data_IF_226436031175
#
_entry.id   IF_226436031175
#
_cell.length_a   1.000
_cell.length_b   1.000
_cell.length_c   1.000
_cell.angle_alpha   90.00
_cell.angle_beta   90.00
_cell.angle_gamma   90.00
#
_symmetry.space_group_name_H-M   'P 1'
#
loop_
_entity.id
_entity.type
_entity.pdbx_description
1 polymer ?
#
# COMPACT_ATOMS: atom_id res chain seq x y z
N UNK A 1 -24.26 -31.17 -14.07
CA UNK A 1 -23.02 -30.01 -13.41
C UNK A 1 -24.30 -28.76 -13.06
N UNK A 2 -23.86 -27.91 -11.92
CA UNK A 2 -24.40 -27.27 -11.68
C UNK A 2 -23.63 -26.25 -12.54
N UNK A 3 -24.64 -25.27 -13.01
CA UNK A 3 -24.50 -23.45 -13.99
C UNK A 3 -24.03 -22.85 -13.18
N UNK A 4 -22.33 -22.74 -13.22
CA UNK A 4 -22.06 -21.49 -12.81
C UNK A 4 -22.38 -20.04 -13.38
N UNK A 5 -23.07 -19.46 -12.46
CA UNK A 5 -23.42 -18.52 -13.11
C UNK A 5 -22.59 -16.96 -12.52
N UNK A 6 -21.82 -16.78 -11.52
CA UNK A 6 -20.54 -16.02 -11.02
C UNK A 6 -19.36 -16.96 -11.01
N UNK A 7 -18.85 -15.86 -11.15
CA UNK A 7 -17.35 -16.63 -10.33
C UNK A 7 -16.06 -15.28 -9.49
N UNK A 8 -16.08 -15.10 -9.07
CA UNK A 8 -14.69 -14.44 -8.45
C UNK A 8 -13.26 -14.98 -7.58
N UNK A 9 -12.50 -14.12 -8.10
CA UNK A 9 -10.75 -15.01 -7.82
C UNK A 9 -10.53 -13.83 -6.88
N UNK A 10 -9.74 -13.92 -6.27
CA UNK A 10 -8.72 -12.88 -4.86
C UNK A 10 -7.56 -13.19 -5.65
N UNK A 11 -7.10 -13.17 -6.90
CA UNK A 11 -6.00 -13.55 -7.26
C UNK A 11 -4.78 -12.74 -7.12
N UNK A 12 -4.73 -11.40 -6.29
CA UNK A 12 -3.44 -10.62 -6.02
C UNK A 12 -3.40 -11.06 -4.27
N UNK A 13 -4.21 -11.99 -3.78
CA UNK A 13 -3.75 -11.84 -1.96
C UNK A 13 -2.32 -13.05 -1.90
N UNK A 14 -2.19 -13.34 -1.21
CA UNK A 14 -0.85 -14.42 -0.60
C UNK A 14 -1.52 -15.58 -0.92
N UNK A 15 -0.70 -16.47 -1.19
CA UNK A 15 -1.58 -17.66 -1.45
C UNK A 15 -2.25 -18.34 -0.79
N UNK A 16 -2.04 -18.08 0.95
CA UNK A 16 -3.02 -18.81 1.83
C UNK A 16 -3.95 -17.96 1.70
N UNK A 17 -4.41 -16.74 1.20
CA UNK A 17 -5.67 -16.07 1.04
C UNK A 17 -6.05 -16.34 -0.03
N UNK A 18 -5.89 -16.56 -1.19
CA UNK A 18 -6.41 -16.97 -2.90
C UNK A 18 -7.68 -18.00 -2.78
N UNK A 19 -8.66 -17.42 -2.66
CA UNK A 19 -10.28 -17.92 -2.45
C UNK A 19 -10.75 -17.76 -4.47
N UNK A 20 -11.59 -18.56 -4.76
CA UNK A 20 -12.28 -18.72 -5.52
C UNK A 20 -13.90 -18.75 -5.21
N UNK A 21 -14.68 -17.82 -5.24
CA UNK A 21 -15.89 -17.66 -5.21
C UNK A 21 -16.68 -17.76 -6.35
N UNK A 22 -17.83 -18.33 -6.37
CA UNK A 22 -18.56 -19.14 -7.12
C UNK A 22 -20.31 -19.37 -6.60
N UNK A 23 -21.14 -18.75 -7.69
CA UNK A 23 -22.78 -18.83 -7.13
C UNK A 23 -23.19 -19.82 -8.78
N UNK A 24 -23.86 -21.10 -7.73
CA UNK A 24 -24.08 -21.84 -8.93
C UNK A 24 -25.78 -22.16 -9.23
N UNK A 25 -25.84 -22.46 -9.73
CA UNK A 25 -27.98 -23.10 -9.68
C UNK A 25 -27.59 -24.53 -8.93
N UNK A 26 -28.11 -24.95 -8.15
CA UNK A 26 -28.06 -26.06 -7.67
C UNK A 26 -29.73 -26.66 -7.61
N UNK A 27 -30.00 -27.82 -7.20
CA UNK A 27 -31.28 -28.78 -7.30
C UNK A 27 -32.32 -27.96 -6.29
N UNK A 28 -31.75 -26.95 -5.07
CA UNK A 28 -32.40 -26.72 -3.97
C UNK A 28 -32.67 -25.17 -3.97
N UNK A 29 -31.99 -24.15 -5.67
CA UNK A 29 -32.32 -23.08 -5.24
C UNK A 29 -30.27 -22.31 -5.88
N UNK A 30 -30.07 -20.63 -5.20
CA UNK A 30 -28.84 -20.78 -5.24
C UNK A 30 -28.01 -21.46 -4.72
N UNK A 31 -26.26 -21.75 -4.52
CA UNK A 31 -25.43 -21.99 -3.88
C UNK A 31 -23.98 -21.18 -4.29
N UNK A 32 -23.66 -20.65 -3.12
CA UNK A 32 -22.08 -20.10 -2.82
C UNK A 32 -21.50 -20.79 -2.51
N UNK A 33 -20.26 -21.43 -3.23
CA UNK A 33 -19.11 -21.81 -3.14
C UNK A 33 -17.96 -21.07 -2.72
N UNK A 34 -17.20 -20.94 -1.95
CA UNK A 34 -15.38 -21.22 -1.98
C UNK A 34 -14.68 -21.89 -1.64
N UNK A 35 -13.44 -21.96 -2.87
CA UNK A 35 -12.48 -22.80 -2.64
C UNK A 35 -11.33 -22.63 -2.48
N UNK A 36 -10.46 -23.37 -2.09
CA UNK A 36 -8.96 -22.47 -1.93
C UNK A 36 -8.30 -22.74 -3.42
N UNK A 37 -7.70 -21.94 -3.90
CA UNK A 37 -6.50 -21.89 -5.50
C UNK A 37 -5.25 -22.79 -5.15
N UNK A 38 -4.64 -22.73 -3.67
CA UNK A 38 -3.37 -23.25 -3.39
C UNK A 38 -3.82 -23.92 -1.76
N UNK A 39 -3.30 -25.27 -1.39
CA UNK A 39 -3.66 -25.92 -0.15
C UNK A 39 -3.30 -25.37 1.14
N UNK A 40 -2.57 -24.30 0.75
CA UNK A 40 -2.43 -23.50 1.97
C UNK A 40 -2.81 -22.39 2.53
N UNK A 41 -4.58 -22.63 1.84
CA UNK A 41 -5.53 -21.40 1.93
C UNK A 41 -6.79 -22.83 2.34
N UNK A 42 -6.91 -23.85 2.49
CA UNK A 42 -7.47 -24.64 3.11
C UNK A 42 -8.10 -24.22 4.94
N UNK A 43 -6.39 -24.50 5.40
CA UNK A 43 -6.58 -23.87 6.57
C UNK A 43 -7.46 -22.32 6.98
N UNK A 44 -7.52 -21.44 5.86
CA UNK A 44 -8.30 -20.32 5.80
C UNK A 44 -9.37 -20.19 5.90
N UNK A 45 -9.70 -21.31 4.78
CA UNK A 45 -11.50 -21.52 4.54
C UNK A 45 -12.11 -22.67 6.01
N UNK A 46 -11.47 -23.32 6.30
CA UNK A 46 -11.71 -23.81 7.68
C UNK A 46 -12.10 -23.15 9.10
N UNK A 47 -11.22 -21.67 9.30
CA UNK A 47 -11.07 -20.62 10.32
C UNK A 47 -12.36 -19.88 9.77
N UNK A 48 -12.96 -19.79 8.63
CA UNK A 48 -14.39 -18.93 8.50
C UNK A 48 -15.40 -19.72 9.15
N UNK A 49 -15.66 -21.08 9.00
CA UNK A 49 -16.71 -21.65 9.48
C UNK A 49 -16.90 -21.55 11.60
N UNK A 50 -15.58 -22.19 12.01
CA UNK A 50 -15.45 -21.83 13.63
C UNK A 50 -15.13 -20.65 13.99
N UNK A 51 -14.83 -19.23 13.41
CA UNK A 51 -15.43 -18.33 13.46
C UNK A 51 -16.74 -17.78 13.47
N UNK A 52 -17.26 -18.12 12.44
CA UNK A 52 -18.92 -17.98 11.88
C UNK A 52 -19.78 -18.10 12.84
N UNK A 53 -19.24 -19.16 14.16
CA UNK A 53 -19.87 -19.41 15.29
C UNK A 53 -20.45 -18.88 16.12
N UNK A 54 -18.41 -18.35 16.74
CA UNK A 54 -17.98 -17.79 17.51
C UNK A 54 -18.82 -16.51 17.43
N UNK A 55 -18.51 -15.56 16.37
CA UNK A 55 -19.32 -14.65 15.80
C UNK A 55 -20.83 -14.23 15.94
N UNK A 56 -21.48 -15.90 15.78
CA UNK A 56 -22.88 -15.64 16.41
C UNK A 56 -23.18 -15.49 17.75
N UNK A 57 -22.35 -16.57 18.12
CA UNK A 57 -22.56 -16.38 19.99
C UNK A 57 -22.51 -15.22 20.38
N UNK A 58 -21.30 -14.18 19.84
CA UNK A 58 -21.08 -12.93 20.15
C UNK A 58 -22.34 -12.17 20.25
N UNK A 59 -22.64 -11.95 18.65
CA UNK A 59 -23.87 -11.61 18.56
C UNK A 59 -25.40 -11.53 18.96
N UNK A 60 -25.18 -12.96 20.07
CA UNK A 60 -26.50 -12.99 20.51
C UNK A 60 -27.05 -11.75 20.94
N UNK A 61 -28.67 -11.44 21.19
CA UNK A 61 -29.39 -10.40 21.62
C UNK A 61 -29.45 -9.41 20.33
N UNK A 62 -28.80 -9.23 19.75
CA UNK A 62 -28.55 -8.13 18.52
C UNK A 62 -29.37 -8.89 16.88
N UNK A 63 -29.96 -8.28 16.99
CA UNK A 63 -30.72 -8.41 15.03
C UNK A 63 -29.54 -8.50 14.36
N UNK A 64 -28.38 -9.16 14.67
CA UNK A 64 -27.25 -9.35 13.72
C UNK A 64 -26.89 -10.78 13.56
N UNK A 65 -26.15 -11.61 12.53
CA UNK A 65 -26.16 -12.73 12.49
C UNK A 65 -25.02 -12.85 11.24
N UNK A 66 -24.07 -13.73 11.46
CA UNK A 66 -22.86 -14.13 10.19
C UNK A 66 -23.52 -15.81 9.93
N UNK A 67 -23.17 -15.69 8.74
CA UNK A 67 -23.90 -16.90 7.26
C UNK A 67 -23.02 -17.68 8.25
N UNK A 68 -23.18 -19.20 8.07
CA UNK A 68 -22.82 -20.67 8.75
C UNK A 68 -22.21 -21.10 7.23
N UNK A 69 -21.88 -21.67 7.06
CA UNK A 69 -21.24 -22.59 5.87
C UNK A 69 -20.74 -24.36 6.06
N UNK A 70 -20.85 -24.71 5.35
CA UNK A 70 -20.84 -26.47 5.27
C UNK A 70 -19.66 -26.75 4.74
N UNK A 71 -18.24 -27.40 4.98
CA UNK A 71 -17.74 -27.82 4.81
C UNK A 71 -18.06 -29.07 3.79
N UNK A 72 -17.29 -29.86 2.33
CA UNK A 72 -17.56 -30.75 1.90
C UNK A 72 -16.60 -30.98 1.49
N UNK A 73 -15.28 -31.80 1.61
CA UNK A 73 -13.92 -31.87 1.51
C UNK A 73 -13.04 -30.55 1.63
N UNK A 74 -12.54 -29.88 0.47
CA UNK A 74 -11.96 -28.30 0.63
C UNK A 74 -13.12 -27.63 -0.12
N UNK A 75 -14.39 -27.73 0.14
CA UNK A 75 -15.09 -26.67 -0.69
C UNK A 75 -15.91 -26.09 0.09
N UNK A 76 -16.19 -24.61 0.74
CA UNK A 76 -16.85 -24.42 1.59
C UNK A 76 -18.33 -24.01 0.47
N UNK A 77 -19.59 -24.31 1.27
CA UNK A 77 -20.51 -24.19 0.69
C UNK A 77 -21.77 -23.14 1.32
N UNK A 78 -22.10 -21.95 1.23
CA UNK A 78 -23.08 -21.28 1.80
C UNK A 78 -24.71 -21.52 1.19
N UNK A 79 -25.86 -21.56 1.77
CA UNK A 79 -26.96 -21.33 1.16
C UNK A 79 -27.14 -19.91 0.76
N UNK A 80 -27.70 -19.61 -0.81
CA UNK A 80 -28.01 -18.29 -0.99
C UNK A 80 -28.88 -17.49 0.12
N UNK A 81 -28.12 -16.44 0.67
CA UNK A 81 -29.46 -15.52 1.16
C UNK A 81 -30.04 -14.22 0.81
N UNK A 82 -31.38 -14.55 0.14
CA UNK A 82 -32.38 -13.34 -0.33
C UNK A 82 -32.42 -12.23 0.68
N UNK A 83 -32.28 -11.10 -0.03
CA UNK A 83 -32.63 -10.15 0.80
C UNK A 83 -32.13 -8.53 -0.19
N UNK A 84 -32.23 -7.66 0.56
CA UNK A 84 -31.30 -6.22 -0.09
C UNK A 84 -29.79 -5.90 0.55
N UNK A 85 -29.13 -6.01 -0.31
CA UNK A 85 -27.66 -5.59 -0.30
C UNK A 85 -28.05 -4.61 0.76
N UNK A 86 -26.98 -4.50 1.93
CA UNK A 86 -27.45 -2.76 2.75
C UNK A 86 -26.25 -1.77 2.01
N UNK A 87 -25.35 -1.95 1.49
CA UNK A 87 -24.63 -0.66 0.45
C UNK A 87 -25.47 -0.23 -1.05
N UNK A 88 -26.22 -1.32 -1.70
CA UNK A 88 -27.41 -1.04 -2.58
C UNK A 88 -28.62 0.09 -2.34
N UNK A 89 -28.74 -0.63 -0.92
CA UNK A 89 -30.09 0.21 0.21
C UNK A 89 -29.69 1.58 -0.05
N UNK A 90 -28.36 1.71 1.28
CA UNK A 90 -27.63 3.29 1.04
C UNK A 90 -27.59 3.96 0.14
N UNK A 91 -26.94 3.44 -1.00
CA UNK A 91 -27.10 4.03 -2.28
C UNK A 91 -28.06 4.48 -3.12
N UNK A 92 -29.51 4.16 -2.28
CA UNK A 92 -30.48 4.31 -3.70
C UNK A 92 -31.17 5.70 -2.46
N UNK A 93 -30.77 5.74 -1.40
CA UNK A 93 -31.37 6.95 -0.15
C UNK A 93 -31.22 8.46 -0.61
N UNK A 94 -31.59 9.12 -0.81
CA UNK A 94 -31.34 10.55 -0.41
C UNK A 94 -30.13 10.84 1.21
N UNK A 95 -29.45 11.84 0.99
CA UNK A 95 -28.74 12.09 1.98
C UNK A 95 -28.98 12.07 3.38
N UNK A 96 -29.89 12.50 4.11
CA UNK A 96 -30.34 12.34 5.04
C UNK A 96 -30.75 11.23 5.46
N UNK A 97 -31.70 10.32 4.63
CA UNK A 97 -32.16 8.66 5.23
C UNK A 97 -31.07 7.87 4.85
N UNK A 98 -30.02 8.35 3.84
CA UNK A 98 -28.78 7.72 3.72
C UNK A 98 -28.20 7.53 5.08
N UNK A 99 -27.63 8.67 5.97
CA UNK A 99 -27.15 8.96 6.66
C UNK A 99 -27.76 8.55 7.90
N UNK A 100 -29.34 8.64 7.79
CA UNK A 100 -29.91 7.71 9.28
C UNK A 100 -29.79 6.22 9.31
N UNK A 101 -29.77 5.84 7.72
CA UNK A 101 -29.70 4.01 8.20
C UNK A 101 -28.08 3.68 8.05
N UNK A 102 -27.31 4.44 8.09
CA UNK A 102 -25.53 4.41 8.23
C UNK A 102 -25.44 4.45 10.25
N UNK A 103 -26.15 5.54 10.66
CA UNK A 103 -26.05 5.76 12.11
C UNK A 103 -27.14 4.11 12.46
N UNK A 104 -28.25 4.06 12.60
CA UNK A 104 -29.00 2.80 12.62
C UNK A 104 -27.89 1.63 12.42
N UNK A 105 -27.56 1.30 11.70
CA UNK A 105 -26.39 0.19 11.59
C UNK A 105 -25.26 0.03 13.09
N UNK A 106 -24.50 1.55 13.02
CA UNK A 106 -23.94 1.65 13.37
C UNK A 106 -24.30 1.61 15.32
N UNK A 107 -25.28 1.92 15.68
CA UNK A 107 -26.18 1.83 16.72
C UNK A 107 -26.24 0.34 17.23
N UNK A 108 -27.11 -0.41 16.11
CA UNK A 108 -26.99 -1.62 16.33
C UNK A 108 -25.70 -2.16 16.79
N UNK A 109 -24.90 -2.33 16.31
CA UNK A 109 -23.30 -2.81 16.38
C UNK A 109 -23.10 -2.26 17.90
N UNK A 110 -23.58 -0.86 18.12
CA UNK A 110 -22.71 -0.73 19.58
C UNK A 110 -23.57 -0.79 20.66
N UNK A 111 -24.87 -1.57 20.69
CA UNK A 111 -25.97 -1.64 21.25
C UNK A 111 -25.57 -3.19 22.02
N UNK A 112 -24.84 -4.14 21.26
CA UNK A 112 -24.20 -5.45 21.92
C UNK A 112 -24.20 -5.01 23.66
N UNK A 113 -24.05 -6.19 24.54
CA UNK A 113 -23.47 -6.22 25.86
C UNK A 113 -22.22 -6.97 25.66
N UNK A 114 -21.73 -7.53 24.16
CA UNK A 114 -20.46 -8.35 24.71
C UNK A 114 -19.29 -6.93 24.12
N UNK A 115 -19.43 -5.81 24.06
CA UNK A 115 -18.83 -4.62 23.86
C UNK A 115 -17.36 -4.99 24.61
N UNK A 116 -16.11 -5.09 24.55
CA UNK A 116 -15.07 -4.48 25.74
C UNK A 116 -14.49 -3.69 25.55
N UNK A 117 -12.82 -3.22 26.43
CA UNK A 117 -12.71 -2.08 25.65
C UNK A 117 -11.53 -2.87 24.64
N UNK A 118 -10.25 -1.88 23.80
CA UNK A 118 -10.04 -2.11 23.00
C UNK A 118 -8.77 -2.34 23.61
N UNK A 119 -7.73 -3.48 23.51
CA UNK A 119 -6.55 -3.64 23.77
C UNK A 119 -5.68 -4.17 23.08
N UNK A 120 -4.35 -4.06 22.64
CA UNK A 120 -3.41 -4.10 21.91
C UNK A 120 -2.75 -5.03 22.27
N UNK A 121 -2.45 -6.07 20.89
CA UNK A 121 -2.23 -7.39 21.25
C UNK A 121 -0.94 -7.59 20.37
N UNK A 122 0.12 -8.32 20.53
CA UNK A 122 1.44 -8.91 20.09
C UNK A 122 0.38 -8.79 18.44
N UNK A 123 -0.45 -9.89 17.98
CA UNK A 123 -0.51 -10.45 16.99
C UNK A 123 -1.80 -9.13 15.80
N UNK A 124 -2.38 -8.12 17.12
CA UNK A 124 -2.58 -6.82 16.11
C UNK A 124 -1.99 -6.23 15.59
N UNK A 125 -0.16 -5.94 16.57
CA UNK A 125 0.71 -5.26 16.00
C UNK A 125 1.04 -5.73 14.84
N UNK A 126 1.19 -6.73 14.45
CA UNK A 126 1.85 -7.53 13.18
C UNK A 126 1.05 -7.15 11.84
N UNK A 127 -0.54 -7.41 12.06
CA UNK A 127 -1.31 -6.91 11.31
C UNK A 127 -1.21 -5.36 10.79
N UNK A 128 -1.84 -4.87 11.79
CA UNK A 128 -2.95 -3.26 11.43
C UNK A 128 -1.39 -2.16 12.24
N UNK A 129 -0.38 -2.69 12.59
CA UNK A 129 0.74 -1.89 13.36
C UNK A 129 0.10 -0.93 14.57
N UNK A 130 1.23 -0.30 14.81
CA UNK A 130 1.10 0.11 16.83
C UNK A 130 0.27 1.29 16.85
N UNK A 131 -0.55 1.19 17.42
CA UNK A 131 -1.66 2.29 17.60
C UNK A 131 -1.81 2.83 19.27
N UNK A 132 -2.28 3.44 19.16
CA UNK A 132 -2.91 4.08 21.18
C UNK A 132 -3.90 5.12 20.75
N UNK A 133 -5.25 4.70 21.64
CA UNK A 133 -6.35 4.98 21.37
C UNK A 133 -7.20 4.34 22.42
N UNK A 134 -8.59 4.85 23.07
CA UNK A 134 -9.19 4.58 23.84
C UNK A 134 -10.35 4.28 23.62
N UNK A 135 -10.28 3.12 22.53
CA UNK A 135 -11.31 2.70 21.79
C UNK A 135 -12.29 1.25 22.17
N UNK A 136 -13.60 1.24 21.49
CA UNK A 136 -14.28 0.05 21.65
C UNK A 136 -13.89 -1.47 20.85
N UNK A 137 -13.96 -2.53 21.24
CA UNK A 137 -13.51 -3.88 20.47
C UNK A 137 -14.68 -4.98 20.89
N UNK A 138 -14.48 -5.81 20.08
CA UNK A 138 -14.91 -7.51 20.53
C UNK A 138 -13.74 -8.32 20.79
N UNK A 139 -13.82 -9.48 21.55
CA UNK A 139 -12.76 -10.11 21.70
C UNK A 139 -12.31 -11.12 20.74
N UNK A 140 -13.77 -11.43 19.78
CA UNK A 140 -13.45 -11.85 18.29
C UNK A 140 -14.12 -10.70 17.34
N UNK A 141 -13.15 -10.27 16.38
CA UNK A 141 -13.17 -9.18 15.50
C UNK A 141 -13.16 -9.55 14.21
N UNK A 142 -14.90 -9.51 13.71
CA UNK A 142 -14.90 -9.68 12.18
C UNK A 142 -14.91 -8.16 11.36
N UNK A 143 -13.88 -8.05 10.65
CA UNK A 143 -13.27 -6.07 9.86
C UNK A 143 -13.92 -6.65 8.23
N UNK A 144 -14.32 -7.57 7.93
CA UNK A 144 -15.58 -7.54 6.84
C UNK A 144 -16.64 -7.46 7.01
N UNK A 145 -16.96 -6.60 8.33
CA UNK A 145 -18.92 -5.91 8.55
C UNK A 145 -19.24 -4.68 7.88
N UNK A 146 -18.33 -4.55 6.38
CA UNK A 146 -18.71 -3.72 5.53
C UNK A 146 -20.06 -3.84 4.74
N UNK A 147 -21.03 -2.40 4.52
CA UNK A 147 -21.58 -2.59 3.84
C UNK A 147 -22.31 -3.55 2.82
N UNK A 148 -21.44 -3.50 1.73
CA UNK A 148 -21.27 -4.66 0.63
C UNK A 148 -21.60 -6.27 1.07
N UNK A 149 -21.14 -6.15 2.81
CA UNK A 149 -21.28 -8.02 3.03
C UNK A 149 -22.43 -7.89 3.70
N UNK A 150 -23.28 -7.42 4.05
CA UNK A 150 -24.49 -7.42 4.54
C UNK A 150 -25.87 -7.43 3.85
N UNK A 151 -26.42 -8.44 4.38
CA UNK A 151 -27.73 -8.80 3.47
C UNK A 151 -28.92 -8.55 4.60
N UNK A 152 -30.10 -7.37 4.64
CA UNK A 152 -31.01 -7.61 5.33
C UNK A 152 -32.00 -8.04 4.56
N UNK A 153 -32.09 -8.86 5.42
CA UNK A 153 -33.32 -9.98 5.28
C UNK A 153 -34.74 -10.37 6.46
N UNK A 154 -35.79 -10.79 6.42
CA UNK A 154 -36.76 -10.52 7.95
C UNK A 154 -36.23 -9.60 8.67
N UNK A 155 -36.10 -8.39 8.74
CA UNK A 155 -35.65 -7.64 9.83
C UNK A 155 -34.08 -7.73 10.57
N UNK A 156 -33.57 -8.46 9.76
CA UNK A 156 -32.24 -9.02 10.36
C UNK A 156 -31.14 -8.86 9.41
N UNK A 157 -29.88 -8.44 10.37
CA UNK A 157 -28.64 -7.99 9.40
C UNK A 157 -27.94 -9.09 9.46
N UNK A 158 -27.63 -9.81 7.56
CA UNK A 158 -26.72 -11.17 8.13
C UNK A 158 -25.78 -10.53 6.89
N UNK A 159 -24.43 -10.83 7.70
CA UNK A 159 -23.14 -10.94 7.41
C UNK A 159 -23.02 -12.30 6.56
N UNK A 160 -22.14 -11.95 5.46
CA UNK A 160 -22.05 -13.05 4.42
C UNK A 160 -20.70 -13.10 3.95
N UNK A 161 -19.81 -12.48 4.89
CA UNK A 161 -18.38 -12.83 4.36
C UNK A 161 -17.70 -12.69 5.99
N UNK A 162 -17.50 -13.96 6.89
CA UNK A 162 -16.65 -14.08 7.70
C UNK A 162 -15.15 -14.14 7.39
N UNK A 163 -14.30 -13.98 6.29
CA UNK A 163 -12.72 -14.51 5.77
C UNK A 163 -11.96 -13.11 6.74
N UNK A 164 -12.40 -12.13 7.05
CA UNK A 164 -11.40 -11.15 7.74
C UNK A 164 -11.99 -11.31 9.34
N UNK A 165 -11.45 -12.77 9.26
CA UNK A 165 -12.32 -12.50 11.41
C UNK A 165 -10.62 -13.12 12.43
N UNK A 166 -10.89 -12.44 13.15
CA UNK A 166 -9.66 -12.48 14.09
C UNK A 166 -9.79 -12.55 15.17
N UNK A 167 -8.91 -13.22 15.96
CA UNK A 167 -9.80 -13.97 17.57
C UNK A 167 -9.07 -13.11 18.64
N UNK A 168 -8.57 -12.02 18.36
CA UNK A 168 -8.00 -10.79 19.09
C UNK A 168 -8.69 -9.31 19.01
N UNK A 169 -9.11 -8.62 19.95
CA UNK A 169 -9.40 -7.26 19.93
C UNK A 169 -9.21 -6.16 18.67
N UNK A 170 -9.90 -5.95 17.88
CA UNK A 170 -9.84 -4.70 17.16
C UNK A 170 -10.40 -3.70 17.17
N UNK A 171 -10.10 -2.38 17.09
CA UNK A 171 -10.96 -1.18 17.45
C UNK A 171 -12.06 -1.42 16.60
N UNK A 172 -13.11 -1.45 17.14
CA UNK A 172 -14.77 -1.31 16.52
C UNK A 172 -15.06 -0.11 15.50
N UNK A 173 -14.44 1.06 15.62
CA UNK A 173 -14.36 2.17 15.29
C UNK A 173 -13.66 2.03 14.11
N UNK A 174 -12.94 1.63 14.13
CA UNK A 174 -11.89 0.94 13.28
C UNK A 174 -12.84 0.32 11.68
N UNK A 175 -13.51 -1.27 12.56
CA UNK A 175 -14.42 -1.02 11.69
C UNK A 175 -15.55 -0.80 10.93
N UNK A 176 -15.85 0.23 11.92
CA UNK A 176 -17.33 0.98 11.46
C UNK A 176 -16.91 1.95 10.85
N UNK A 177 -15.56 2.62 10.89
CA UNK A 177 -14.41 3.34 9.87
C UNK A 177 -14.48 2.46 8.19
N UNK A 178 -14.22 1.40 8.17
CA UNK A 178 -13.86 0.46 7.09
C UNK A 178 -15.30 -0.16 6.35
N UNK A 179 -16.45 0.36 6.79
CA UNK A 179 -18.14 0.33 6.20
C UNK A 179 -18.19 1.97 5.73
N UNK A 180 -17.45 2.67 6.28
CA UNK A 180 -17.84 4.23 5.91
C UNK A 180 -16.77 4.18 4.04
N UNK A 181 -15.52 3.61 4.72
CA UNK A 181 -14.47 3.78 3.68
C UNK A 181 -14.72 3.01 2.43
N UNK A 182 -15.67 1.75 2.43
CA UNK A 182 -16.07 0.63 1.49
C UNK A 182 -17.49 1.38 0.75
N UNK A 183 -18.02 2.20 1.28
CA UNK A 183 -19.40 2.38 0.95
C UNK A 183 -19.25 3.81 -0.48
N UNK A 184 -19.74 3.61 -1.29
CA UNK A 184 -19.60 4.42 -2.69
C UNK A 184 -20.44 5.35 -2.26
N UNK A 185 -21.24 5.10 -1.42
CA UNK A 185 -22.60 6.09 -1.38
C UNK A 185 -22.40 7.13 -0.18
N UNK A 186 -21.48 6.70 1.10
CA UNK A 186 -21.12 7.73 1.67
C UNK A 186 -20.46 8.53 1.74
N UNK A 187 -19.08 8.41 0.81
CA UNK A 187 -18.43 9.50 -0.35
C UNK A 187 -19.18 10.06 -0.95
N UNK A 188 -20.66 9.96 -1.48
CA UNK A 188 -21.42 11.06 -2.14
C UNK A 188 -22.25 11.82 -1.08
N UNK A 189 -22.03 11.41 0.13
CA UNK A 189 -23.05 12.19 0.79
C UNK A 189 -22.28 13.98 0.84
N UNK A 190 -23.11 14.86 1.29
CA UNK A 190 -23.03 16.01 1.99
C UNK A 190 -22.16 16.03 3.43
N UNK A 191 -20.90 17.22 3.66
CA UNK A 191 -20.23 17.22 4.30
C UNK A 191 -20.78 17.19 5.71
N UNK A 192 -21.96 18.32 5.68
CA UNK A 192 -22.85 17.92 6.89
C UNK A 192 -23.29 16.22 6.96
N UNK A 193 -23.18 15.36 6.87
CA UNK A 193 -23.71 14.17 6.66
C UNK A 193 -22.83 13.59 7.47
N UNK A 194 -21.99 13.33 6.33
CA UNK A 194 -20.43 12.92 6.84
C UNK A 194 -20.15 13.12 8.31
N UNK A 195 -19.76 14.09 8.45
CA UNK A 195 -19.99 15.21 9.75
C UNK A 195 -20.81 14.60 10.94
N UNK A 196 -22.00 14.37 10.74
CA UNK A 196 -22.60 13.39 11.55
C UNK A 196 -22.92 12.32 12.30
N UNK A 197 -22.03 11.38 10.85
CA UNK A 197 -21.95 9.86 10.75
C UNK A 197 -20.42 10.12 11.88
N UNK A 198 -19.49 10.57 11.30
CA UNK A 198 -18.44 10.77 12.26
C UNK A 198 -18.31 11.15 13.61
N UNK A 199 -19.55 12.31 14.13
CA UNK A 199 -19.74 12.63 15.37
C UNK A 199 -20.79 11.40 15.89
N UNK A 200 -21.51 10.87 15.40
CA UNK A 200 -21.99 10.08 16.26
C UNK A 200 -21.41 8.34 16.92
N UNK A 201 -19.99 8.21 16.25
CA UNK A 201 -18.87 7.75 16.23
C UNK A 201 -17.82 8.48 17.52
N UNK A 202 -18.15 9.57 17.19
CA UNK A 202 -17.23 9.91 18.29
C UNK A 202 -15.84 10.45 17.79
N UNK A 203 -15.46 10.09 16.35
CA UNK A 203 -14.10 10.05 16.00
C UNK A 203 -13.65 11.29 15.39
N UNK A 204 -12.70 11.49 15.85
CA UNK A 204 -11.72 12.88 15.55
C UNK A 204 -11.07 13.01 14.16
N UNK A 205 -10.03 13.65 13.57
CA UNK A 205 -9.33 13.55 12.25
C UNK A 205 -7.93 12.70 12.46
N UNK A 206 -7.54 12.94 13.84
CA UNK A 206 -5.97 11.65 14.02
C UNK A 206 -6.71 11.05 14.42
N UNK A 207 -7.90 10.18 14.41
CA UNK A 207 -8.11 8.79 14.58
C UNK A 207 -8.83 8.05 12.85
N UNK A 208 -8.98 9.18 12.29
CA UNK A 208 -9.22 8.73 10.72
C UNK A 208 -8.22 8.61 10.28
N UNK A 209 -6.94 9.26 10.56
CA UNK A 209 -5.85 9.07 9.67
C UNK A 209 -5.15 7.62 10.16
N UNK A 210 -5.21 7.63 11.37
CA UNK A 210 -4.53 6.18 12.32
C UNK A 210 -5.18 5.25 11.45
N UNK A 211 -6.59 4.68 11.59
CA UNK A 211 -7.46 3.88 11.07
C UNK A 211 -6.84 3.88 9.30
N UNK A 212 -6.76 4.40 8.48
CA UNK A 212 -6.47 4.87 7.65
C UNK A 212 -5.25 3.81 7.00
N UNK A 213 -3.95 4.42 8.16
CA UNK A 213 -2.77 3.74 8.39
C UNK A 213 -3.14 1.60 8.36
N UNK A 214 -3.99 1.99 9.72
CA UNK A 214 -4.14 0.59 10.04
C UNK A 214 -5.00 -0.28 8.52
N UNK A 215 -5.18 0.42 7.69
CA UNK A 215 -5.50 -0.34 6.52
C UNK A 215 -4.69 -0.41 5.42
N UNK A 216 -3.84 0.39 5.33
CA UNK A 216 -2.83 0.05 4.97
C UNK A 216 -2.16 -1.15 4.93
N UNK A 217 -1.69 -1.11 6.25
CA UNK A 217 -1.07 -2.36 7.04
C UNK A 217 -1.46 -3.65 6.97
N UNK A 218 -3.04 -3.38 7.00
CA UNK A 218 -4.10 -4.63 6.61
C UNK A 218 -3.79 -5.23 5.13
N UNK A 219 -4.10 -4.56 3.92
CA UNK A 219 -3.93 -4.37 2.62
C UNK A 219 -2.78 -5.28 2.28
N UNK A 220 -1.63 -4.40 2.86
CA UNK A 220 -0.04 -5.69 2.77
C UNK A 220 0.34 -6.78 3.09
N UNK A 221 -0.30 -6.67 4.75
CA UNK A 221 -0.75 -8.14 5.30
C UNK A 221 -1.59 -9.36 3.96
N UNK A 222 -2.44 -9.10 3.60
CA UNK A 222 -3.11 -9.73 2.58
C UNK A 222 -2.49 -9.66 1.59
N UNK A 223 -1.82 -8.92 0.66
CA UNK A 223 -1.17 -9.00 -0.63
C UNK A 223 -0.14 -9.85 -0.78
N UNK A 224 0.59 -9.34 0.38
CA UNK A 224 2.49 -9.47 0.49
C UNK A 224 3.27 -8.84 -0.60
N UNK A 225 4.50 -9.66 -1.14
CA UNK A 225 5.49 -8.36 -1.73
C UNK A 225 5.00 -8.05 -3.31
N UNK A 226 3.32 -8.14 -3.58
CA UNK A 226 3.38 -8.65 -4.65
C UNK A 226 2.07 -6.43 -5.16
N UNK A 227 2.55 -5.72 -4.07
CA UNK A 227 2.00 -4.84 -3.68
C UNK A 227 2.57 -3.91 -4.76
N UNK A 228 1.74 -3.22 -5.67
CA UNK A 228 1.96 -2.08 -6.27
C UNK A 228 1.50 -1.26 -5.24
N UNK A 229 2.14 -0.49 -4.47
CA UNK A 229 1.64 0.56 -3.95
C UNK A 229 0.84 2.00 -4.89
N UNK A 230 0.77 2.10 -6.20
CA UNK A 230 -0.21 2.44 -6.82
C UNK A 230 -1.55 2.28 -6.87
N UNK A 231 -1.66 0.75 -6.82
CA UNK A 231 -3.03 0.01 -7.13
C UNK A 231 -3.79 0.16 -5.50
N UNK A 232 -2.79 -0.20 -4.65
CA UNK A 232 -3.69 -0.15 -3.13
C UNK A 232 -4.23 1.51 -3.22
N UNK A 233 -3.62 2.53 -3.64
CA UNK A 233 -3.35 4.14 -3.81
C UNK A 233 -4.52 3.96 -4.58
N UNK A 234 -4.83 3.26 -5.97
CA UNK A 234 -5.92 3.62 -7.12
C UNK A 234 -7.54 2.81 -6.22
N UNK A 235 -7.18 1.89 -5.36
CA UNK A 235 -8.58 1.06 -4.84
C UNK A 235 -9.05 2.19 -3.54
N UNK A 236 -7.82 2.21 -2.60
CA UNK A 236 -8.24 3.66 -1.94
C UNK A 236 -8.28 4.70 -1.97
N UNK A 237 -7.90 5.43 -3.13
CA UNK A 237 -8.31 6.75 -3.98
C UNK A 237 -9.80 6.50 -4.42
N UNK A 238 -10.20 4.94 -4.80
CA UNK A 238 -11.84 4.90 -5.28
C UNK A 238 -12.75 5.07 -3.84
N UNK A 239 -12.23 5.05 -2.46
CA UNK A 239 -12.93 4.35 -1.82
C UNK A 239 -12.46 5.73 -0.34
N UNK A 240 -11.32 6.90 -0.61
CA UNK A 240 -10.82 8.27 0.51
C UNK A 240 -10.95 9.16 -0.53
N UNK A 241 -10.62 9.75 -1.90
CA UNK A 241 -10.88 10.69 -2.38
C UNK A 241 -12.49 11.47 -2.08
N UNK A 242 -13.32 10.93 -0.59
CA UNK A 242 -14.71 11.90 -0.40
C UNK A 242 -14.14 11.95 1.14
N UNK A 243 -13.26 11.36 2.12
CA UNK A 243 -13.21 12.26 3.41
C UNK A 243 -12.85 12.98 3.49
N UNK A 244 -11.93 13.77 2.51
CA UNK A 244 -11.54 14.98 2.29
C UNK A 244 -12.98 15.34 1.82
N UNK A 245 -13.45 17.11 2.95
CA UNK A 245 -14.38 17.56 2.92
C UNK A 245 -14.56 18.21 1.17
N UNK A 246 -15.75 18.03 1.28
CA UNK A 246 -15.99 18.51 -0.61
C UNK A 246 -17.08 20.14 -0.17
N UNK A 247 -15.78 20.94 0.01
CA UNK A 247 -16.35 22.11 -0.64
C UNK A 247 -16.67 22.37 -1.92
N UNK A 248 -17.92 22.92 -2.61
CA UNK A 248 -18.28 22.92 -3.91
C UNK A 248 -17.14 23.57 -4.72
N UNK A 249 -16.32 24.55 -3.90
CA UNK A 249 -14.86 25.31 -4.68
C UNK A 249 -13.83 24.56 -4.83
N UNK A 250 -13.70 23.20 -4.62
CA UNK A 250 -12.88 22.07 -4.91
C UNK A 250 -13.01 21.16 -5.98
N UNK A 251 -14.17 21.47 -7.03
CA UNK A 251 -14.68 21.11 -8.16
C UNK A 251 -13.42 21.28 -8.91
N UNK A 252 -12.84 22.71 -9.26
CA UNK A 252 -12.24 23.17 -9.93
C UNK A 252 -10.58 23.30 -9.82
N UNK A 253 -10.13 22.94 -10.88
CA UNK A 253 -8.76 23.29 -11.05
C UNK A 253 -8.16 24.50 -11.14
N UNK A 254 -8.06 25.31 -10.93
CA UNK A 254 -7.77 26.44 -10.72
C UNK A 254 -5.99 26.61 -11.30
N UNK A 255 -5.54 27.42 -12.08
CA UNK A 255 -4.38 27.67 -13.06
C UNK A 255 -4.02 28.88 -13.00
N UNK A 256 -3.11 29.43 -13.14
CA UNK A 256 -2.42 31.01 -13.39
C UNK A 256 -1.11 30.84 -13.72
N UNK A 257 -1.14 32.01 -14.11
CA UNK A 257 0.24 32.32 -15.28
C UNK A 257 0.28 33.86 -14.41
N UNK A 258 1.97 33.85 -14.32
CA UNK A 258 2.28 35.69 -13.56
C UNK A 258 3.84 35.70 -14.07
N UNK A 259 4.10 36.64 -14.98
CA UNK A 259 4.80 37.29 -15.25
C UNK A 259 5.58 38.68 -14.65
N UNK A 260 6.91 38.37 -14.23
CA UNK A 260 7.67 38.99 -13.20
C UNK A 260 7.13 39.19 -12.22
N UNK A 261 5.93 38.21 -11.40
CA UNK A 261 5.28 37.95 -10.58
C UNK A 261 4.05 38.84 -10.21
N UNK A 262 3.78 39.29 -11.36
CA UNK A 262 2.42 39.99 -11.35
C UNK A 262 1.44 39.11 -12.53
N UNK A 263 0.41 38.45 -11.64
CA UNK A 263 -0.88 37.85 -12.11
C UNK A 263 -1.60 38.01 -13.85
N UNK A 264 -0.95 37.56 -14.94
CA UNK A 264 -1.21 37.81 -16.65
C UNK A 264 -2.39 37.24 -17.02
N UNK A 265 -2.59 36.08 -16.29
CA UNK A 265 -3.57 34.76 -16.40
C UNK A 265 -4.19 34.13 -15.49
N UNK A 266 -5.49 33.82 -15.10
CA UNK A 266 -6.32 33.18 -14.65
C UNK A 266 -7.43 32.54 -15.29
N UNK A 267 -7.38 30.68 -15.19
CA UNK A 267 -8.40 29.88 -15.38
C UNK A 267 -8.69 28.98 -14.80
N UNK A 268 -9.74 28.54 -15.01
CA UNK A 268 -10.41 27.10 -14.46
C UNK A 268 -10.67 26.27 -15.05
N UNK A 269 -10.84 24.53 -14.66
CA UNK A 269 -11.57 23.50 -15.15
C UNK A 269 -11.49 23.08 -14.48
N UNK A 270 -12.89 22.04 -14.80
CA UNK A 270 -13.06 20.48 -14.24
C UNK A 270 -12.44 19.49 -14.57
N UNK A 271 -11.55 19.59 -15.63
CA UNK A 271 -11.20 18.71 -16.75
C UNK A 271 -9.31 18.26 -15.28
N UNK A 272 -9.19 17.02 -15.82
CA UNK A 272 -8.21 16.44 -14.80
C UNK A 272 -6.78 17.02 -15.42
N UNK A 273 -6.92 16.97 -17.30
CA UNK A 273 -6.06 16.92 -17.93
C UNK A 273 -6.00 18.74 -18.50
N UNK A 274 -5.02 19.54 -18.02
CA UNK A 274 -4.96 20.49 -18.31
C UNK A 274 -4.08 21.20 -19.59
N UNK A 275 -4.37 22.14 -20.31
CA UNK A 275 -3.60 22.54 -21.79
C UNK A 275 -3.10 24.00 -21.46
N UNK A 276 -2.68 24.43 -21.22
CA UNK A 276 -2.60 25.98 -20.66
C UNK A 276 -1.73 26.26 -21.93
N UNK A 277 -2.01 27.87 -22.44
CA UNK A 277 -1.38 28.46 -23.54
C UNK A 277 -1.84 30.11 -23.20
N UNK A 278 -0.40 30.53 -22.95
CA UNK A 278 -0.49 32.27 -22.51
C UNK A 278 0.33 32.92 -23.19
N UNK A 279 0.12 34.11 -24.11
CA UNK A 279 1.09 34.74 -24.57
C UNK A 279 1.92 35.70 -23.78
N UNK A 280 3.35 35.83 -23.86
CA UNK A 280 4.33 36.22 -22.60
C UNK A 280 4.73 37.61 -23.44
N UNK A 281 4.68 38.72 -22.54
CA UNK A 281 5.28 40.05 -22.78
C UNK A 281 6.62 40.25 -23.21
N UNK A 282 7.15 40.68 -24.18
CA UNK A 282 8.63 40.60 -24.91
C UNK A 282 9.17 41.29 -24.08
N UNK A 283 8.97 42.05 -22.37
CA UNK A 283 9.62 42.24 -21.52
C UNK A 283 9.66 41.67 -20.30
N UNK A 284 9.04 39.89 -20.83
CA UNK A 284 9.02 39.32 -19.03
C UNK A 284 10.64 38.63 -19.18
N UNK A 285 10.53 38.35 -17.55
CA UNK A 285 12.30 37.69 -17.54
C UNK A 285 11.83 36.17 -16.59
N UNK A 286 10.96 36.22 -15.99
CA UNK A 286 10.34 35.22 -15.61
C UNK A 286 9.00 34.95 -15.42
N UNK A 287 8.67 33.62 -15.79
CA UNK A 287 7.41 33.11 -15.57
C UNK A 287 7.01 31.85 -14.89
N UNK A 288 6.33 31.97 -14.04
CA UNK A 288 5.38 31.65 -12.75
C UNK A 288 4.22 30.65 -13.62
N UNK A 289 4.15 29.58 -13.26
CA UNK A 289 2.99 28.78 -13.60
C UNK A 289 2.35 28.31 -12.45
N UNK A 290 1.36 28.76 -11.92
CA UNK A 290 0.69 27.75 -10.90
C UNK A 290 -0.20 26.51 -11.53
N UNK A 291 0.08 25.33 -11.20
CA UNK A 291 -0.57 24.40 -12.04
C UNK A 291 -2.32 24.01 -11.42
N UNK A 292 -2.10 24.02 -10.17
CA UNK A 292 -3.57 24.21 -9.61
C UNK A 292 -3.37 25.06 -8.11
N UNK A 293 -4.99 25.30 -8.06
CA UNK A 293 -5.23 26.06 -6.34
C UNK A 293 -4.40 25.20 -5.17
N UNK A 294 -4.37 23.93 -5.37
CA UNK A 294 -4.16 22.91 -4.60
C UNK A 294 -2.99 22.31 -4.23
N UNK A 295 -2.56 21.80 -3.60
CA UNK A 295 -1.48 20.87 -3.18
C UNK A 295 -1.74 19.84 -4.15
N UNK A 296 -0.86 18.23 -4.46
CA UNK A 296 -0.72 17.06 -5.41
C UNK A 296 0.08 17.06 -5.75
N UNK A 297 -0.44 15.83 -6.81
CA UNK A 297 0.44 15.28 -7.68
C UNK A 297 0.37 15.65 -9.10
N UNK A 298 1.57 16.06 -9.61
CA UNK A 298 0.89 16.78 -11.16
C UNK A 298 2.32 15.73 -11.98
N UNK A 299 1.41 15.43 -13.53
CA UNK A 299 2.34 14.73 -14.55
C UNK A 299 2.38 15.73 -15.22
N UNK A 300 3.43 16.23 -15.64
CA UNK A 300 3.84 17.43 -16.65
C UNK A 300 4.36 16.13 -17.58
N UNK A 301 3.30 16.78 -19.19
CA UNK A 301 3.33 15.69 -20.26
C UNK A 301 4.62 16.65 -20.73
N UNK A 302 4.28 18.07 -20.77
CA UNK A 302 5.27 19.11 -21.74
C UNK A 302 5.22 20.25 -21.34
N UNK A 303 6.17 20.68 -21.46
CA UNK A 303 6.32 22.75 -21.13
C UNK A 303 7.06 22.57 -22.59
N UNK A 304 6.60 23.83 -23.41
CA UNK A 304 6.84 23.78 -24.55
C UNK A 304 6.58 25.86 -24.98
N UNK A 305 7.55 26.39 -25.72
CA UNK A 305 7.37 28.08 -25.96
C UNK A 305 7.49 27.97 -27.55
N UNK A 306 7.22 29.16 -28.01
CA UNK A 306 7.39 29.46 -29.21
C UNK A 306 7.86 30.92 -29.23
N UNK A 307 9.17 30.41 -30.11
CA UNK A 307 10.30 32.11 -30.32
C UNK A 307 10.61 31.68 -31.70
N UNK A 308 10.65 33.21 -31.78
CA UNK A 308 10.76 33.23 -33.85
C UNK A 308 9.93 32.60 -34.25
N UNK A 309 8.41 31.89 -34.17
CA UNK A 309 7.66 31.05 -34.77
C UNK A 309 8.18 29.53 -34.60
N UNK A 310 9.00 29.30 -33.92
CA UNK A 310 9.63 28.00 -34.02
C UNK A 310 9.00 27.31 -32.62
N UNK A 311 8.67 26.16 -32.40
CA UNK A 311 8.11 25.55 -30.78
C UNK A 311 9.49 24.82 -30.30
N UNK A 312 9.86 25.23 -29.06
CA UNK A 312 10.78 24.64 -28.31
C UNK A 312 10.30 24.10 -27.07
N UNK A 313 10.75 22.81 -26.48
CA UNK A 313 10.81 22.12 -25.46
C UNK A 313 11.48 22.30 -24.55
N UNK A 314 11.30 23.52 -23.60
CA UNK A 314 11.71 23.61 -22.25
C UNK A 314 11.68 22.66 -21.08
N UNK A 315 12.90 22.45 -21.18
CA UNK A 315 13.28 20.95 -20.22
C UNK A 315 14.13 21.52 -18.77
N UNK A 316 14.36 22.61 -18.76
CA UNK A 316 14.82 22.99 -17.46
C UNK A 316 14.61 24.15 -17.19
N UNK A 317 13.72 23.75 -16.07
CA UNK A 317 12.88 24.54 -15.19
C UNK A 317 12.73 24.62 -13.87
N UNK A 318 12.22 25.31 -12.70
CA UNK A 318 12.08 25.03 -11.42
C UNK A 318 11.05 25.05 -11.14
N UNK A 319 10.88 24.15 -9.98
CA UNK A 319 9.78 23.44 -9.08
C UNK A 319 9.63 23.46 -7.83
N UNK A 320 8.54 23.75 -7.02
CA UNK A 320 8.40 24.02 -5.32
C UNK A 320 8.01 22.19 -5.20
N UNK A 321 8.18 20.89 -6.21
CA UNK A 321 7.91 19.44 -5.90
C UNK A 321 9.26 19.19 -5.17
N UNK A 322 8.63 18.49 -4.32
CA UNK A 322 9.15 17.73 -3.14
C UNK A 322 9.90 16.26 -3.62
N UNK A 323 9.44 15.94 -4.24
CA UNK A 323 9.83 14.79 -4.61
C UNK A 323 9.26 14.43 -6.25
N UNK A 324 9.82 13.88 -7.02
CA UNK A 324 9.91 13.13 -8.42
C UNK A 324 10.06 11.99 -8.71
N UNK A 325 9.22 11.21 -9.42
CA UNK A 325 9.22 9.72 -9.32
C UNK A 325 8.51 9.64 -11.05
N UNK A 326 9.44 9.17 -12.23
CA UNK A 326 8.65 8.96 -13.43
C UNK A 326 7.83 9.78 -14.12
N UNK A 327 8.45 11.64 -13.79
CA UNK A 327 7.68 12.36 -14.06
C UNK A 327 6.55 12.99 -13.21
N UNK A 328 5.97 12.24 -12.36
CA UNK A 328 5.03 12.94 -11.22
C UNK A 328 5.94 13.51 -10.29
N UNK A 329 5.25 14.39 -10.00
CA UNK A 329 5.97 16.01 -9.56
C UNK A 329 4.61 15.83 -7.96
N UNK A 330 5.43 15.68 -6.89
CA UNK A 330 4.66 15.56 -5.67
C UNK A 330 4.90 17.02 -5.15
N UNK A 331 3.54 17.75 -4.64
CA UNK A 331 3.31 19.01 -4.02
C UNK A 331 2.68 19.12 -2.44
N UNK A 332 3.29 19.45 -1.30
CA UNK A 332 2.78 19.49 -0.27
C UNK A 332 2.14 21.06 -0.27
N UNK A 333 2.83 21.80 -1.21
CA UNK A 333 2.16 23.13 -1.24
C UNK A 333 1.54 23.21 -2.43
N UNK A 334 1.14 24.40 -2.95
CA UNK A 334 0.54 24.76 -4.14
C UNK A 334 1.75 24.68 -5.42
N UNK A 335 1.48 23.78 -6.11
CA UNK A 335 2.37 23.08 -7.50
C UNK A 335 2.61 24.43 -8.02
N UNK A 336 4.06 24.75 -8.36
CA UNK A 336 4.58 26.21 -9.19
C UNK A 336 5.46 25.26 -9.98
N UNK A 337 5.44 25.82 -11.18
CA UNK A 337 6.58 25.93 -12.06
C UNK A 337 7.38 27.35 -12.42
N UNK A 338 8.86 27.49 -12.38
CA UNK A 338 9.63 28.35 -12.56
C UNK A 338 10.44 28.52 -14.00
N UNK A 339 10.17 29.12 -14.74
CA UNK A 339 10.59 29.32 -16.19
C UNK A 339 11.52 30.20 -16.46
N UNK A 340 12.58 30.73 -16.62
CA UNK A 340 13.93 31.91 -17.26
C UNK A 340 13.17 31.83 -18.38
N UNK A 341 12.57 32.78 -18.61
CA UNK A 341 11.84 33.29 -20.00
C UNK A 341 13.27 33.80 -20.64
N UNK A 342 13.14 32.98 -22.29
CA UNK A 342 14.42 33.40 -23.44
C UNK A 342 13.89 34.24 -24.35
N UNK A 343 13.02 35.30 -24.06
CA UNK A 343 12.40 36.15 -25.53
C UNK A 343 11.57 35.23 -25.89
N UNK A 344 10.71 34.33 -25.45
CA UNK A 344 9.32 33.40 -25.49
C UNK A 344 8.20 34.54 -26.10
N UNK A 345 7.49 34.20 -27.01
CA UNK A 345 6.16 34.59 -27.56
C UNK A 345 5.23 34.19 -26.66
N UNK A 346 5.14 32.90 -26.35
CA UNK A 346 4.21 32.01 -25.69
C UNK A 346 5.02 30.88 -25.27
N UNK A 347 4.18 30.78 -24.26
CA UNK A 347 4.02 29.26 -23.30
C UNK A 347 2.55 28.38 -23.61
N UNK A 348 3.35 26.81 -23.75
CA UNK A 348 2.54 26.05 -23.61
C UNK A 348 2.61 24.72 -22.57
N UNK A 349 1.55 24.74 -21.56
CA UNK A 349 1.96 24.06 -20.73
C UNK A 349 0.85 22.75 -20.58
N UNK A 350 1.13 21.68 -20.85
CA UNK A 350 0.44 20.66 -21.14
C UNK A 350 0.75 19.40 -19.50
N UNK A 351 -0.17 19.34 -18.76
CA UNK A 351 -0.28 18.32 -17.39
C UNK A 351 -1.71 17.48 -17.11
N UNK A 352 -1.11 16.78 -16.26
CA UNK A 352 -2.55 15.90 -16.11
C UNK A 352 -2.56 16.40 -13.97
N UNK A 353 -3.20 16.84 -13.31
CA UNK A 353 -3.82 16.04 -12.17
C UNK A 353 -3.97 14.94 -11.66
N UNK A 354 -3.24 14.35 -11.33
CA UNK A 354 -3.04 12.76 -11.10
C UNK A 354 -3.85 12.54 -9.72
N UNK A 355 -3.58 14.34 -8.68
CA UNK A 355 -4.40 14.33 -7.37
C UNK A 355 -4.49 15.42 -6.70
N UNK A 356 -4.99 15.78 -5.83
CA UNK A 356 -5.20 17.26 -5.15
C UNK A 356 -5.36 16.89 -4.01
N UNK A 357 -5.18 18.38 -3.35
CA UNK A 357 -6.33 18.47 -1.96
C UNK A 357 -6.03 17.55 -1.05
N UNK A 358 -5.08 17.59 -0.51
CA UNK A 358 -4.53 16.24 0.56
C UNK A 358 -3.62 17.03 1.81
N UNK A 359 -4.15 16.78 3.26
CA UNK A 359 -3.81 17.34 4.17
C UNK A 359 -2.56 15.92 4.64
N UNK A 360 -2.63 15.14 3.77
CA UNK A 360 -1.54 14.16 4.13
C UNK A 360 -0.43 13.96 3.05
N UNK A 361 -0.71 14.89 2.33
CA UNK A 361 0.51 15.22 0.71
C UNK A 361 2.53 15.19 1.59
N UNK A 362 2.13 15.63 2.76
CA UNK A 362 3.29 15.92 3.76
C UNK A 362 3.95 14.75 4.35
N UNK A 363 3.22 13.94 5.01
CA UNK A 363 3.39 12.73 5.68
C UNK A 363 3.41 11.52 4.85
N UNK A 364 2.95 11.57 3.51
CA UNK A 364 3.07 10.79 2.54
C UNK A 364 4.17 10.98 1.82
N UNK A 365 4.50 12.35 1.09
CA UNK A 365 5.81 12.55 0.86
C UNK A 365 7.00 12.18 1.27
N UNK A 366 7.04 12.50 2.84
CA UNK A 366 7.52 11.77 3.78
C UNK A 366 8.36 10.43 4.31
N UNK A 367 7.28 9.65 4.04
CA UNK A 367 6.68 8.15 4.01
C UNK A 367 7.83 8.02 2.90
N UNK A 368 6.96 8.02 1.69
CA UNK A 368 8.01 7.76 0.22
C UNK A 368 9.30 8.13 -0.13
N UNK A 369 9.93 9.13 0.36
CA UNK A 369 11.36 9.64 0.55
C UNK A 369 12.09 8.66 1.52
N UNK A 370 11.09 8.15 3.04
CA UNK A 370 12.01 6.87 3.71
C UNK A 370 12.39 5.63 2.83
N UNK A 371 10.62 5.61 1.89
CA UNK A 371 11.11 3.87 1.76
C UNK A 371 11.76 4.24 0.09
N UNK A 372 12.29 4.97 -0.54
CA UNK A 372 13.17 5.31 -1.60
C UNK A 372 14.21 5.29 -1.32
N UNK A 373 15.05 5.73 -0.26
CA UNK A 373 16.16 5.69 0.88
C UNK A 373 16.00 3.97 1.26
N UNK A 374 15.12 3.68 1.40
CA UNK A 374 15.33 2.16 2.43
C UNK A 374 16.08 1.01 1.12
N UNK A 375 15.00 1.49 -0.45
CA UNK A 375 15.46 0.77 -1.31
C UNK A 375 17.00 1.27 -2.34
N UNK A 376 17.15 2.13 -2.17
CA UNK A 376 18.33 2.26 -3.05
C UNK A 376 19.72 1.95 -2.10
N UNK A 377 19.22 2.10 -0.41
CA UNK A 377 19.89 1.71 0.64
C UNK A 377 20.49 0.10 0.47
N UNK A 378 19.02 -0.82 0.00
CA UNK A 378 18.74 -2.42 -0.17
C UNK A 378 19.46 -2.30 -1.01
N UNK A 379 19.61 -1.76 -2.32
CA UNK A 379 20.31 -2.21 -3.53
C UNK A 379 22.22 -2.16 -3.28
N UNK A 380 22.38 -0.77 -2.90
CA UNK A 380 23.65 -0.91 -2.87
C UNK A 380 24.23 -1.83 -1.62
N UNK A 381 23.48 -2.39 -0.86
CA UNK A 381 24.03 -3.33 0.53
C UNK A 381 23.92 -4.62 -0.25
N UNK A 382 23.10 -4.89 -1.42
CA UNK A 382 23.05 -5.99 -2.46
C UNK A 382 24.26 -5.82 -3.32
N UNK A 383 24.87 -5.04 -3.87
CA UNK A 383 25.58 -4.66 -5.00
C UNK A 383 26.98 -4.93 -4.06
N UNK A 384 27.33 -4.25 -2.82
CA UNK A 384 28.13 -4.80 -1.89
C UNK A 384 28.25 -6.33 -1.73
N UNK A 385 27.61 -6.64 -1.17
CA UNK A 385 27.34 -7.77 -0.73
C UNK A 385 28.13 -9.16 -1.96
N UNK A 386 27.69 -8.79 -3.19
CA UNK A 386 27.79 -9.54 -4.39
C UNK A 386 29.20 -8.95 -4.53
N UNK A 387 29.94 -7.85 -4.85
CA UNK A 387 31.23 -7.56 -4.87
C UNK A 387 32.35 -8.52 -3.84
N UNK A 388 32.10 -8.31 -2.37
CA UNK A 388 32.75 -9.00 -2.09
C UNK A 388 32.63 -10.02 -1.75
N UNK A 389 31.49 -10.93 -1.98
CA UNK A 389 31.07 -12.76 -2.55
C UNK A 389 32.31 -12.84 -3.29
N UNK A 390 32.31 -11.88 -4.11
CA UNK A 390 32.53 -12.44 -5.69
C UNK A 390 34.71 -12.70 -4.94
N UNK A 391 34.83 -11.52 -4.42
CA UNK A 391 36.11 -11.31 -3.75
C UNK A 391 36.67 -12.37 -2.81
N UNK A 392 35.77 -12.86 -2.37
CA UNK A 392 36.48 -14.09 -1.34
C UNK A 392 36.29 -15.32 -2.05
N UNK A 393 35.57 -15.57 -3.02
CA UNK A 393 35.62 -16.73 -4.16
C UNK A 393 36.84 -16.46 -5.02
N UNK A 394 36.95 -15.53 -5.22
CA UNK A 394 38.87 -15.29 -5.69
C UNK A 394 39.78 -15.76 -5.05
N UNK A 395 39.94 -15.30 -3.78
CA UNK A 395 40.71 -15.54 -2.94
C UNK A 395 40.98 -16.86 -2.56
N UNK A 396 39.88 -17.83 -2.13
CA UNK A 396 39.88 -18.83 -2.07
C UNK A 396 40.38 -19.76 -3.59
N UNK A 397 40.08 -19.71 -4.77
CA UNK A 397 40.66 -20.20 -5.65
C UNK A 397 42.18 -20.03 -5.45
N UNK A 398 42.50 -18.48 -5.54
CA UNK A 398 44.23 -18.52 -4.94
C UNK A 398 44.84 -19.60 -3.69
N UNK A 399 44.34 -19.65 -2.74
CA UNK A 399 44.55 -19.83 -1.76
C UNK A 399 44.97 -21.87 -2.17
N UNK A 400 43.75 -22.50 -2.88
CA UNK A 400 43.88 -23.67 -3.46
C UNK A 400 44.93 -23.49 -4.53
N UNK A 401 45.35 -23.05 -4.88
CA UNK A 401 46.59 -23.04 -5.59
C UNK A 401 47.99 -23.09 -5.48
N UNK A 402 47.88 -22.08 -3.95
CA UNK A 402 48.70 -22.03 -3.27
C UNK A 402 49.21 -23.40 -2.75
N UNK A 403 48.08 -23.89 -1.66
CA UNK A 403 48.38 -25.03 -1.27
C UNK A 403 48.88 -26.27 -1.97
N UNK A 404 48.60 -26.17 -3.38
CA UNK A 404 48.68 -27.33 -4.35
C UNK A 404 50.06 -26.76 -4.45
N UNK A 405 51.18 -26.12 -5.07
CA UNK A 405 51.90 -25.39 -4.68
C UNK A 405 52.57 -26.12 -3.58
N UNK A 406 52.45 -25.82 -2.79
CA UNK A 406 52.79 -26.24 -1.22
C UNK A 406 53.29 -27.56 -1.00
N UNK A 407 51.99 -28.38 -1.72
CA UNK A 407 52.11 -29.98 -1.53
C UNK A 407 53.39 -30.55 -2.99
N UNK A 408 53.51 -29.76 -3.71
CA UNK A 408 54.75 -29.95 -5.23
C UNK A 408 55.42 -29.86 -4.22
N UNK A 409 55.92 -28.73 -3.47
CA UNK A 409 57.31 -28.55 -2.92
C UNK A 409 57.68 -29.15 -1.73
N UNK A 410 56.82 -30.18 -0.84
CA UNK A 410 56.50 -31.51 0.24
C UNK A 410 57.99 -32.31 -1.11
N UNK A 411 56.74 -32.79 -1.61
CA UNK A 411 57.66 -33.91 -2.26
C UNK A 411 58.88 -34.12 -3.10
N UNK A 412 58.99 -32.27 -3.68
CA UNK A 412 60.12 -32.41 -3.90
C UNK A 412 61.42 -32.28 -2.75
N UNK A 413 61.44 -31.58 -1.52
CA UNK A 413 62.00 -31.59 -0.01
C UNK A 413 62.55 -33.22 -0.06
N UNK A 414 61.32 -34.23 -0.07
CA UNK A 414 62.17 -35.62 0.19
C UNK A 414 62.50 -35.97 -0.86
N UNK A 415 63.01 -35.41 -2.37
CA UNK A 415 63.53 -35.86 -3.12
C UNK A 415 64.80 -35.75 -3.70
N UNK A 416 65.07 -34.70 -3.41
CA UNK A 416 66.57 -33.93 -3.15
C UNK A 416 66.88 -33.30 -1.97
N UNK A 417 68.70 -33.72 -1.96
CA UNK A 417 70.05 -33.28 -0.79
C UNK A 417 70.03 -31.94 -0.89
N UNK A 418 70.85 -31.84 -2.42
CA UNK A 418 71.42 -30.23 -1.64
C UNK A 418 70.58 -29.35 -1.94
N UNK A 419 69.40 -29.20 -2.87
CA UNK A 419 68.54 -27.98 -3.05
C UNK A 419 67.07 -28.19 -1.86
N UNK A 420 67.38 -28.96 -1.02
CA UNK A 420 66.15 -29.02 -0.06
C UNK A 420 65.99 -27.51 0.50
N UNK A 421 67.03 -26.72 0.92
CA UNK A 421 66.76 -25.53 1.74
C UNK A 421 66.29 -24.49 0.79
N UNK A 422 66.37 -24.80 -0.17
CA UNK A 422 65.72 -23.57 -1.22
C UNK A 422 63.82 -23.89 -1.59
N UNK A 423 63.70 -25.46 -1.47
CA UNK A 423 62.64 -25.96 -1.42
C UNK A 423 61.37 -25.37 -0.13
N UNK A 424 62.12 -25.20 0.70
CA UNK A 424 61.71 -25.54 2.16
C UNK A 424 61.51 -23.71 2.12
N UNK A 425 62.76 -23.48 2.06
CA UNK A 425 61.95 -21.37 2.10
C UNK A 425 61.04 -20.84 1.01
N UNK A 426 60.87 -21.42 -0.41
CA UNK A 426 59.35 -21.57 -1.31
C UNK A 426 57.99 -22.17 -0.16
N UNK A 427 58.28 -22.95 0.27
CA UNK A 427 57.09 -23.96 0.84
C UNK A 427 56.92 -22.68 1.72
N UNK A 428 57.52 -22.19 2.58
CA UNK A 428 57.03 -21.11 4.01
C UNK A 428 57.20 -19.84 3.49
N UNK A 429 57.12 -19.92 2.36
CA UNK A 429 56.86 -18.46 1.53
C UNK A 429 54.56 -18.60 0.62
N UNK A 430 54.77 -19.69 0.33
CA UNK A 430 53.35 -20.02 0.36
C UNK A 430 52.68 -20.15 0.94
N UNK A 431 52.86 -20.88 2.43
CA UNK A 431 51.83 -21.42 3.50
C UNK A 431 51.90 -19.72 3.83
N UNK A 432 52.54 -18.57 3.96
CA UNK A 432 52.77 -17.51 4.73
C UNK A 432 51.92 -16.35 3.85
N UNK A 433 51.39 -16.41 2.61
CA UNK A 433 50.82 -15.97 1.40
C UNK A 433 49.58 -16.90 1.85
N UNK A 434 48.98 -18.07 2.11
CA UNK A 434 48.30 -18.36 1.76
C UNK A 434 46.90 -18.06 3.31
N UNK A 435 47.91 -18.32 4.28
CA UNK A 435 47.70 -17.81 6.18
C UNK A 435 47.34 -16.21 5.64
N UNK A 436 47.65 -15.41 5.05
CA UNK A 436 47.76 -13.96 5.12
C UNK A 436 46.15 -13.98 4.34
N UNK A 437 46.08 -14.74 2.95
CA UNK A 437 44.52 -14.56 2.56
C UNK A 437 43.93 -15.05 3.40
N UNK A 438 43.93 -16.24 3.77
CA UNK A 438 43.06 -16.43 5.09
C UNK A 438 42.67 -15.72 6.21
N UNK A 439 43.62 -14.45 6.63
CA UNK A 439 43.69 -14.03 7.47
C UNK A 439 42.66 -12.60 6.53
N UNK A 440 43.04 -12.20 5.33
CA UNK A 440 41.51 -11.67 4.57
C UNK A 440 40.59 -11.84 4.15
N UNK A 441 40.35 -13.03 4.16
CA UNK A 441 38.91 -13.71 3.73
C UNK A 441 38.21 -13.43 5.34
N UNK A 442 38.84 -13.82 6.23
CA UNK A 442 38.23 -13.72 7.81
C UNK A 442 38.07 -12.18 8.18
N UNK A 443 38.82 -11.24 8.14
CA UNK A 443 38.33 -9.75 8.34
C UNK A 443 37.40 -9.33 7.41
N UNK A 444 37.13 -9.85 6.12
CA UNK A 444 36.21 -9.96 5.05
C UNK A 444 34.73 -10.39 6.11
N UNK A 445 34.63 -11.61 6.27
CA UNK A 445 33.66 -12.12 7.21
C UNK A 445 33.39 -11.40 8.20
N UNK A 446 34.44 -10.87 8.99
CA UNK A 446 33.81 -10.38 10.18
C UNK A 446 33.65 -8.80 10.47
N UNK A 447 34.35 -8.00 8.74
CA UNK A 447 33.70 -7.17 8.44
C UNK A 447 31.96 -6.96 7.88
N UNK A 448 32.38 -8.27 7.44
CA UNK A 448 30.62 -8.55 6.74
C UNK A 448 29.80 -8.65 7.48
N UNK A 449 28.65 -7.42 6.70
CA UNK A 449 27.27 -7.63 5.74
C UNK A 449 26.26 -9.49 6.34
N UNK A 450 26.92 -10.20 6.93
CA UNK A 450 25.81 -10.91 7.49
C UNK A 450 25.08 -10.27 8.55
N UNK A 451 25.59 -9.68 9.63
CA UNK A 451 24.47 -8.59 10.56
C UNK A 451 23.74 -7.97 9.82
N UNK A 452 23.82 -7.56 8.72
CA UNK A 452 23.14 -6.30 7.69
C UNK A 452 21.66 -7.31 6.88
N UNK A 453 22.40 -8.53 6.40
CA UNK A 453 21.58 -9.30 5.40
C UNK A 453 20.84 -9.95 6.51
N UNK A 454 21.20 -10.38 7.92
CA UNK A 454 20.31 -10.90 9.11
C UNK A 454 19.36 -10.02 9.39
N UNK A 455 19.61 -8.89 9.34
CA UNK A 455 18.67 -7.61 9.65
C UNK A 455 17.61 -7.16 8.34
N UNK A 456 18.16 -7.15 7.28
CA UNK A 456 17.04 -7.30 6.33
C UNK A 456 16.79 -8.11 5.59
N UNK A 457 17.31 -9.18 5.76
CA UNK A 457 16.23 -10.60 5.67
C UNK A 457 15.34 -11.20 6.95
N UNK A 458 15.50 -10.31 7.59
CA UNK A 458 13.98 -10.46 8.99
C UNK A 458 13.38 -9.46 8.52
N UNK A 459 13.59 -8.51 7.76
CA UNK A 459 12.84 -7.30 7.51
C UNK A 459 12.34 -7.62 6.22
N UNK A 460 12.56 -8.45 5.26
CA UNK A 460 12.18 -8.85 4.28
C UNK A 460 11.38 -9.98 4.60
N UNK A 461 11.52 -10.78 5.40
CA UNK A 461 10.65 -11.77 5.53
C UNK A 461 9.56 -11.31 6.70
N UNK A 462 9.18 -10.17 7.39
CA UNK A 462 8.71 -9.52 7.46
C UNK A 462 7.55 -8.24 6.74
N UNK A 463 8.34 -8.03 5.45
CA UNK A 463 7.45 -7.78 4.64
C UNK A 463 6.78 -8.82 3.86
#
# INVERSE_FOLDING_TARGET
MNDIIYAKFSSQRKKEYKIITKISNADKGRAVTKEAKYPEGVSHLTQMIENAELLNEQFEGIPLKVLEGHMSGNLLTYDFVSGENLDDKISLLDDDNATSEIIKYFELILSSDKIVPFTVSDDFTVIFGECDGEWKSFEISNIDMIFENIILSNDEYIVIDSEWTFRFPIPLEFILYRCLLHSTRYNMLASECKDRILASLGLTSDDLDLFFEMEQKFQQYVKGDSLDLQEIHERINKHCNRLALYDENMINNDYSVYEDFELTFSGHTIDSVVDLNQIIKPETKLIKVQLNGYNGIIKIISVNALKGGQNIQIQDFETNAELIINNDYYFSAIPELIINNSDYEQISVKYEIIYKNSVIMEPFISSLKSENEYKLKSEDYQHKSEVYSNACNEYQNVIEELKNKCDDYVVQINKCGEDRDIYKSKMEEYQQAYNTLEEEINRIHETFTWKLSEKVNRIIRKA
#
